data_IF_837724948145
#
_entry.id   IF_837724948145
#
_cell.length_a   1.000
_cell.length_b   1.000
_cell.length_c   1.000
_cell.angle_alpha   90.00
_cell.angle_beta   90.00
_cell.angle_gamma   90.00
#
_symmetry.space_group_name_H-M   'P 1'
#
loop_
_entity.id
_entity.type
_entity.pdbx_description
1 polymer ?
#
# COMPACT_ATOMS: atom_id res chain seq x y z
N UNK A 1 28.39 -30.74 24.75
CA UNK A 1 29.33 -30.02 26.71
C UNK A 1 29.61 -28.90 26.47
N UNK A 2 28.85 -27.72 26.78
CA UNK A 2 29.14 -27.05 27.91
C UNK A 2 27.84 -25.72 27.94
N UNK A 3 27.43 -26.38 29.24
CA UNK A 3 25.88 -25.22 29.87
C UNK A 3 26.37 -24.03 30.28
N UNK A 4 26.04 -22.84 30.38
CA UNK A 4 25.79 -21.31 30.97
C UNK A 4 24.23 -21.25 31.07
N UNK A 5 23.83 -21.06 31.80
CA UNK A 5 23.96 -20.48 33.66
C UNK A 5 23.14 -19.47 33.60
N UNK A 6 21.98 -19.41 34.09
CA UNK A 6 21.39 -17.74 34.58
C UNK A 6 21.54 -17.86 36.20
N UNK A 7 21.39 -16.53 35.90
CA UNK A 7 22.01 -15.84 37.66
C UNK A 7 20.30 -15.11 38.17
N UNK A 8 19.60 -15.55 38.36
CA UNK A 8 18.88 -14.34 39.56
C UNK A 8 19.58 -13.77 40.33
N UNK A 9 19.45 -12.37 40.48
CA UNK A 9 19.57 -12.22 41.98
C UNK A 9 18.28 -11.46 42.96
N UNK A 10 18.32 -12.09 43.88
CA UNK A 10 17.48 -11.61 44.81
C UNK A 10 18.16 -10.57 45.47
N UNK A 11 17.30 -9.43 46.08
CA UNK A 11 17.63 -8.32 46.77
C UNK A 11 17.00 -8.43 48.51
N UNK A 12 17.66 -8.74 49.26
CA UNK A 12 16.73 -8.88 50.89
C UNK A 12 16.78 -7.10 51.26
N UNK A 13 15.73 -7.06 51.66
CA UNK A 13 15.14 -6.12 53.05
C UNK A 13 16.11 -6.40 54.11
N UNK A 14 16.47 -5.52 54.99
CA UNK A 14 17.17 -4.62 56.33
C UNK A 14 16.84 -3.69 56.50
N UNK A 15 16.23 -3.21 57.09
CA UNK A 15 15.97 -2.00 57.88
C UNK A 15 16.76 -1.78 59.26
N UNK A 16 17.11 -0.87 59.70
CA UNK A 16 18.16 -0.24 60.70
C UNK A 16 17.09 1.33 61.00
N UNK A 17 16.53 1.33 61.93
CA UNK A 17 16.49 2.76 62.85
C UNK A 17 17.77 2.78 63.79
N UNK A 18 18.07 3.95 63.62
CA UNK A 18 18.42 5.42 64.89
C UNK A 18 18.17 6.63 64.52
N UNK A 19 18.44 7.27 65.60
CA UNK A 19 18.34 8.37 65.41
C UNK A 19 19.06 9.67 65.61
N UNK A 20 19.11 11.02 65.38
CA UNK A 20 19.67 11.91 65.70
C UNK A 20 19.97 13.16 65.39
N UNK A 21 19.77 14.16 65.82
CA UNK A 21 20.15 15.71 65.72
C UNK A 21 20.09 16.14 64.54
N UNK A 22 19.58 16.98 64.88
CA UNK A 22 18.65 19.13 64.42
C UNK A 22 20.28 19.37 63.84
N UNK A 23 20.58 19.96 62.33
CA UNK A 23 21.09 21.67 62.25
C UNK A 23 20.60 22.09 60.83
N UNK A 24 19.80 23.29 60.78
CA UNK A 24 19.37 23.35 59.84
C UNK A 24 20.21 24.16 58.96
N UNK A 25 19.69 23.85 57.52
CA UNK A 25 20.21 24.56 56.30
C UNK A 25 19.46 24.77 55.58
N UNK A 26 19.06 26.11 54.67
CA UNK A 26 18.48 26.43 54.18
C UNK A 26 18.75 25.74 52.53
N UNK A 27 18.78 24.59 52.17
CA UNK A 27 18.71 24.06 50.88
C UNK A 27 17.72 24.40 50.31
N UNK A 28 18.40 25.55 49.22
CA UNK A 28 17.65 25.65 48.15
C UNK A 28 17.29 24.34 47.16
N UNK A 29 15.67 23.89 47.37
CA UNK A 29 14.89 23.35 46.29
C UNK A 29 15.52 23.54 45.10
N UNK A 30 16.25 22.72 44.48
CA UNK A 30 16.86 22.38 42.92
C UNK A 30 15.18 22.24 42.33
N UNK A 31 14.75 22.66 42.15
CA UNK A 31 13.54 22.04 40.94
C UNK A 31 14.07 21.54 39.95
N UNK A 32 14.23 19.88 40.27
CA UNK A 32 14.66 18.93 39.10
C UNK A 32 14.14 19.39 37.65
N UNK A 33 15.00 19.78 36.51
CA UNK A 33 14.81 19.95 35.51
C UNK A 33 13.41 18.86 35.43
N UNK A 34 12.14 19.35 34.52
CA UNK A 34 11.45 18.13 34.08
C UNK A 34 11.96 17.89 32.64
N UNK A 35 12.43 16.26 33.25
CA UNK A 35 12.27 15.77 31.81
C UNK A 35 11.32 16.16 30.97
N UNK A 36 11.41 16.44 29.61
CA UNK A 36 10.57 17.26 28.88
C UNK A 36 9.83 15.62 28.24
N UNK A 37 8.75 15.76 28.45
CA UNK A 37 7.76 14.84 28.49
C UNK A 37 7.86 14.36 26.48
N UNK A 38 8.45 13.33 25.76
CA UNK A 38 8.19 12.81 24.70
C UNK A 38 7.16 12.76 24.37
N UNK A 39 6.06 12.69 25.37
CA UNK A 39 4.74 12.18 24.51
C UNK A 39 3.79 12.93 24.35
N UNK A 40 2.51 13.19 23.54
CA UNK A 40 1.62 13.97 23.14
C UNK A 40 0.26 12.76 23.87
N UNK A 41 -0.60 13.78 24.14
CA UNK A 41 -2.25 12.61 24.66
C UNK A 41 -2.71 13.28 23.42
N UNK A 42 -3.99 12.25 22.79
CA UNK A 42 -5.17 12.76 22.21
C UNK A 42 -6.12 11.86 22.89
N UNK A 43 -7.12 12.25 23.23
CA UNK A 43 -8.31 12.00 23.59
C UNK A 43 -9.78 12.56 22.87
N UNK A 44 -11.09 12.13 23.12
CA UNK A 44 -11.95 12.56 22.79
C UNK A 44 -13.56 12.00 22.79
N UNK A 45 -14.41 12.09 22.78
CA UNK A 45 -15.87 11.68 22.82
C UNK A 45 -16.11 11.13 21.35
N UNK A 46 -16.47 9.47 21.37
CA UNK A 46 -17.18 8.92 19.94
C UNK A 46 -18.35 9.29 20.23
N UNK A 47 -19.47 9.77 19.88
CA UNK A 47 -20.99 9.35 19.63
C UNK A 47 -21.63 9.03 18.24
N UNK A 48 -20.59 8.57 17.79
CA UNK A 48 -21.07 7.31 16.64
C UNK A 48 -21.32 5.81 16.99
N UNK A 49 -22.42 5.89 16.96
CA UNK A 49 -23.33 4.49 17.24
C UNK A 49 -22.52 2.78 16.95
N UNK A 50 -21.96 3.15 15.36
CA UNK A 50 -20.96 1.84 15.23
C UNK A 50 -19.44 1.81 15.25
N UNK A 51 -18.81 2.90 15.53
CA UNK A 51 -17.24 3.43 16.01
C UNK A 51 -17.21 2.63 17.26
N UNK A 52 -16.45 1.12 17.21
CA UNK A 52 -16.15 0.62 18.75
C UNK A 52 -14.45 1.01 18.95
N UNK A 53 -13.83 0.89 17.89
CA UNK A 53 -12.62 1.82 17.74
C UNK A 53 -12.08 3.19 16.88
N UNK A 54 -10.69 3.53 17.64
CA UNK A 54 -10.39 4.67 17.01
C UNK A 54 -8.75 4.15 16.77
N UNK A 55 -8.39 5.14 15.72
CA UNK A 55 -6.77 4.69 15.30
C UNK A 55 -6.23 6.45 15.19
N UNK A 56 -5.12 6.00 15.28
CA UNK A 56 -3.81 6.91 15.91
C UNK A 56 -3.26 7.08 14.51
N UNK A 57 -3.24 7.78 13.54
CA UNK A 57 -2.33 7.24 12.35
C UNK A 57 -1.05 8.80 12.18
N UNK A 58 -0.02 7.89 11.93
CA UNK A 58 1.11 9.30 11.18
C UNK A 58 1.32 9.48 9.54
N UNK A 59 1.63 10.44 8.94
CA UNK A 59 1.51 11.48 7.82
C UNK A 59 3.37 10.92 7.48
N UNK A 60 3.67 9.91 7.15
CA UNK A 60 4.91 9.29 6.95
C UNK A 60 5.41 8.65 5.36
N UNK A 61 6.35 9.23 4.79
CA UNK A 61 6.48 9.01 3.13
C UNK A 61 5.38 9.28 2.06
N UNK A 62 4.55 10.22 2.37
CA UNK A 62 3.66 10.94 1.42
C UNK A 62 2.20 10.36 1.37
N UNK A 63 2.15 8.99 2.91
CA UNK A 63 0.86 8.34 2.92
C UNK A 63 0.48 8.13 4.78
N UNK A 64 -0.48 7.53 5.39
CA UNK A 64 -0.56 7.06 6.61
C UNK A 64 -0.15 5.84 7.00
N UNK A 65 0.31 6.06 7.77
CA UNK A 65 0.97 4.73 8.73
C UNK A 65 0.02 4.77 10.47
N UNK A 66 -0.87 3.43 10.43
CA UNK A 66 -1.56 3.15 11.93
C UNK A 66 -0.31 3.11 12.74
N UNK A 67 -0.15 3.73 14.04
CA UNK A 67 0.62 3.63 14.73
C UNK A 67 0.17 3.47 16.54
N UNK A 68 -1.34 3.56 16.45
CA UNK A 68 -1.79 3.32 17.49
C UNK A 68 -3.49 2.79 17.24
N UNK A 69 -4.10 1.78 18.26
CA UNK A 69 -5.10 1.96 17.95
C UNK A 69 -5.93 1.47 19.64
N UNK A 70 -6.82 2.23 19.53
CA UNK A 70 -7.91 2.04 21.02
C UNK A 70 -9.06 1.65 20.82
N UNK A 71 -9.92 0.76 21.33
CA UNK A 71 -10.98 0.86 21.90
C UNK A 71 -12.02 2.11 22.60
N UNK A 72 -13.63 2.26 22.40
CA UNK A 72 -14.16 3.01 22.66
C UNK A 72 -14.63 2.47 24.20
N UNK A 73 -14.31 3.50 25.35
CA UNK A 73 -14.69 2.73 26.28
C UNK A 73 -16.38 3.19 26.24
N UNK A 74 -16.85 2.23 27.35
CA UNK A 74 -18.32 2.58 27.53
C UNK A 74 -19.08 3.48 27.48
N UNK A 75 -18.30 4.42 28.72
CA UNK A 75 -18.50 6.24 28.58
C UNK A 75 -18.24 6.75 27.43
N UNK A 76 -18.08 6.32 26.16
CA UNK A 76 -18.00 6.96 24.87
C UNK A 76 -16.46 7.83 24.61
N UNK A 77 -15.76 7.38 25.60
CA UNK A 77 -14.37 8.17 25.54
C UNK A 77 -13.19 7.16 25.09
N UNK A 78 -12.22 7.74 24.40
CA UNK A 78 -11.22 7.30 23.96
C UNK A 78 -9.89 8.06 23.95
N UNK A 79 -8.82 7.46 23.96
CA UNK A 79 -7.64 8.17 24.27
C UNK A 79 -6.28 7.48 23.82
N UNK A 80 -5.42 8.30 23.61
CA UNK A 80 -4.02 7.64 22.91
C UNK A 80 -2.46 7.97 24.00
N UNK A 81 -1.81 7.67 24.27
CA UNK A 81 -0.22 8.27 24.63
C UNK A 81 0.58 7.80 23.97
N UNK A 82 1.31 8.82 22.79
CA UNK A 82 2.44 8.59 21.68
C UNK A 82 3.41 9.00 22.23
N UNK A 83 4.45 8.84 21.84
CA UNK A 83 5.94 9.26 21.78
C UNK A 83 5.87 9.58 19.86
N UNK A 84 6.15 11.36 20.31
CA UNK A 84 6.50 12.06 19.25
C UNK A 84 7.93 12.56 18.64
N UNK A 85 8.76 11.71 17.89
CA UNK A 85 10.21 12.00 17.69
C UNK A 85 10.32 12.94 16.92
N UNK A 86 9.10 13.50 16.16
CA UNK A 86 9.24 14.71 15.58
C UNK A 86 7.72 15.17 15.23
N UNK A 87 7.98 16.40 15.97
CA UNK A 87 6.74 17.14 15.32
C UNK A 87 6.08 17.24 13.76
N UNK A 88 4.58 17.08 13.93
CA UNK A 88 3.82 16.94 12.62
C UNK A 88 2.45 16.65 12.60
N UNK A 89 2.24 16.14 11.81
CA UNK A 89 0.48 15.90 11.44
C UNK A 89 0.24 14.44 11.58
N UNK A 90 -0.35 14.24 12.66
CA UNK A 90 -1.22 13.27 12.30
C UNK A 90 -2.59 13.12 12.03
N UNK A 91 -3.55 12.15 12.41
CA UNK A 91 -5.02 11.66 11.69
C UNK A 91 -5.54 10.63 12.89
N UNK A 92 -6.73 11.14 13.30
CA UNK A 92 -7.56 10.46 14.11
C UNK A 92 -8.81 10.26 13.65
N UNK A 93 -8.95 8.84 14.09
CA UNK A 93 -10.57 8.87 13.85
C UNK A 93 -10.43 7.07 12.91
N UNK A 94 -11.76 6.41 12.11
CA UNK A 94 -11.85 5.39 11.75
C UNK A 94 -11.04 4.79 10.57
N UNK A 95 -11.05 3.64 10.32
CA UNK A 95 -10.72 2.72 9.20
C UNK A 95 -10.07 3.14 7.64
N UNK A 96 -11.29 4.21 7.43
CA UNK A 96 -11.67 4.92 6.40
C UNK A 96 -10.64 6.39 6.02
N UNK A 97 -10.27 6.84 5.37
CA UNK A 97 -9.60 8.33 5.46
C UNK A 97 -10.26 9.10 5.36
N UNK A 98 -11.63 9.22 5.00
CA UNK A 98 -12.66 10.41 4.76
C UNK A 98 -13.27 10.24 6.41
N UNK A 99 -13.18 9.16 7.41
CA UNK A 99 -13.23 9.44 8.88
C UNK A 99 -12.25 9.16 9.79
N UNK A 100 -11.31 10.48 9.07
CA UNK A 100 -10.64 11.05 9.78
C UNK A 100 -10.21 12.50 9.75
N UNK A 101 -9.76 13.18 10.34
CA UNK A 101 -9.33 13.89 10.83
C UNK A 101 -7.71 14.69 11.16
N UNK A 102 -7.41 15.49 10.98
CA UNK A 102 -5.75 15.82 10.91
C UNK A 102 -5.67 16.84 12.35
N UNK A 103 -4.76 16.37 12.94
CA UNK A 103 -3.99 17.13 14.31
C UNK A 103 -2.67 17.63 14.20
N UNK A 104 -2.23 18.75 14.91
CA UNK A 104 -0.73 18.90 14.96
C UNK A 104 -0.21 17.99 15.95
N UNK A 105 0.44 17.62 16.00
CA UNK A 105 1.05 17.25 17.60
C UNK A 105 2.86 17.17 17.68
N UNK A 106 3.13 17.70 19.17
CA UNK A 106 4.49 17.89 19.41
C UNK A 106 4.54 17.19 20.62
N UNK A 107 5.99 16.89 21.22
CA UNK A 107 6.15 16.36 22.48
C UNK A 107 5.51 17.21 23.51
N UNK A 108 4.87 17.02 24.65
CA UNK A 108 4.25 17.92 25.19
C UNK A 108 2.69 17.98 25.22
N UNK A 109 2.29 17.80 24.12
CA UNK A 109 0.97 18.12 23.47
C UNK A 109 0.03 17.36 23.61
N UNK A 110 -1.28 18.03 24.14
CA UNK A 110 -2.32 17.61 24.08
C UNK A 110 -3.40 17.62 22.88
N UNK A 111 -4.31 16.92 22.46
CA UNK A 111 -5.44 17.39 21.73
C UNK A 111 -6.80 16.37 21.58
N UNK A 112 -7.64 16.97 21.71
CA UNK A 112 -9.30 17.27 22.10
C UNK A 112 -9.79 16.99 20.85
N UNK A 113 -9.88 15.72 20.44
CA UNK A 113 -10.99 15.61 18.79
C UNK A 113 -12.40 14.62 19.78
N UNK A 114 -13.38 14.99 19.00
CA UNK A 114 -14.55 14.78 19.32
C UNK A 114 -14.81 13.86 17.77
N UNK A 115 -15.56 12.56 17.71
CA UNK A 115 -15.72 11.99 16.57
C UNK A 115 -17.29 11.61 16.72
N UNK A 116 -18.27 12.95 16.47
CA UNK A 116 -19.52 13.00 16.38
C UNK A 116 -20.57 12.31 14.56
N UNK A 117 -21.38 11.99 15.21
CA UNK A 117 -22.31 10.69 13.74
C UNK A 117 -21.62 11.60 12.43
N UNK A 118 -21.78 12.87 12.47
CA UNK A 118 -21.65 12.93 10.72
C UNK A 118 -20.49 13.94 10.94
N UNK A 119 -19.73 13.93 11.79
CA UNK A 119 -18.40 15.16 12.03
C UNK A 119 -17.17 14.87 12.54
N UNK A 120 -16.40 15.20 12.46
CA UNK A 120 -14.97 15.31 13.60
C UNK A 120 -14.87 16.62 13.97
N UNK A 121 -14.85 16.83 15.49
CA UNK A 121 -14.44 18.34 15.21
C UNK A 121 -13.33 18.46 16.72
N UNK A 122 -12.21 19.06 16.38
CA UNK A 122 -11.16 19.30 17.28
C UNK A 122 -11.99 20.44 18.27
N UNK A 123 -11.52 20.14 19.14
CA UNK A 123 -12.14 21.03 20.69
C UNK A 123 -11.99 22.11 20.66
N UNK A 124 -12.84 23.38 21.54
CA UNK A 124 -11.56 24.29 21.75
C UNK A 124 -10.65 24.42 22.61
N UNK A 125 -10.50 23.65 23.53
CA UNK A 125 -9.56 22.89 24.36
C UNK A 125 -8.06 22.60 23.59
N UNK A 126 -8.28 22.52 22.57
CA UNK A 126 -6.78 22.41 22.18
C UNK A 126 -5.71 23.62 21.84
N UNK A 127 -4.36 23.30 21.63
CA UNK A 127 -3.63 24.14 21.26
C UNK A 127 -3.74 25.15 20.36
N UNK A 128 -3.13 26.48 20.44
CA UNK A 128 -3.59 27.10 19.23
C UNK A 128 -2.99 26.99 17.53
N UNK A 129 -2.17 25.86 17.80
CA UNK A 129 -1.65 25.08 16.31
C UNK A 129 -2.78 24.62 15.70
N UNK A 130 -3.33 23.57 16.66
CA UNK A 130 -4.96 22.46 16.62
C UNK A 130 -6.25 23.60 16.33
N UNK A 131 -6.21 24.99 16.87
CA UNK A 131 -7.38 25.66 17.06
C UNK A 131 -7.03 26.13 15.34
N UNK A 132 -5.87 26.58 15.07
CA UNK A 132 -5.87 27.31 14.06
C UNK A 132 -5.88 26.02 12.67
N UNK A 133 -5.49 24.89 12.76
CA UNK A 133 -5.57 23.72 11.63
C UNK A 133 -6.92 23.74 11.41
N UNK A 134 -7.79 24.13 12.29
CA UNK A 134 -9.31 23.48 12.84
C UNK A 134 -9.76 24.58 12.01
N UNK A 135 -9.40 26.12 12.11
CA UNK A 135 -10.51 27.03 11.11
C UNK A 135 -9.84 26.75 9.35
N UNK A 136 -8.46 26.19 9.03
CA UNK A 136 -8.24 25.48 7.78
C UNK A 136 -9.43 24.47 7.75
N UNK A 137 -9.19 23.65 8.23
CA UNK A 137 -9.83 22.48 8.19
C UNK A 137 -11.46 22.54 7.93
N UNK A 138 -12.13 23.50 8.45
CA UNK A 138 -13.59 23.70 8.24
C UNK A 138 -13.89 25.13 6.96
N UNK A 139 -12.54 25.54 6.83
CA UNK A 139 -12.31 26.84 5.64
C UNK A 139 -12.99 25.71 4.39
N UNK A 140 -11.68 24.36 4.29
CA UNK A 140 -11.72 23.82 3.07
C UNK A 140 -12.98 22.29 2.87
N UNK A 141 -13.12 22.44 4.02
CA UNK A 141 -14.46 20.86 3.94
C UNK A 141 -15.57 21.43 2.92
N UNK A 142 -16.33 21.90 2.91
CA UNK A 142 -17.31 22.11 1.56
C UNK A 142 -16.72 22.09 0.11
N UNK A 143 -15.28 22.46 -0.57
CA UNK A 143 -14.30 21.87 -1.41
C UNK A 143 -14.28 20.43 -1.55
N UNK A 144 -13.51 20.05 -0.40
CA UNK A 144 -13.48 18.63 -0.13
C UNK A 144 -14.91 17.52 -0.39
N UNK A 145 -15.52 18.44 0.82
CA UNK A 145 -16.82 17.43 0.16
C UNK A 145 -17.23 17.25 -1.64
N UNK A 146 -17.01 18.78 -1.79
CA UNK A 146 -18.04 18.39 -3.14
C UNK A 146 -16.88 17.85 -4.51
N UNK A 147 -15.61 17.81 -3.85
CA UNK A 147 -14.95 16.73 -4.79
C UNK A 147 -14.58 15.48 -4.51
N UNK A 148 -15.14 14.89 -3.55
CA UNK A 148 -15.65 13.54 -3.15
C UNK A 148 -16.87 12.99 -3.32
N UNK A 149 -17.83 14.02 -3.46
CA UNK A 149 -19.11 13.53 -3.85
C UNK A 149 -19.54 14.17 -5.52
N UNK A 150 -18.67 14.21 -6.13
CA UNK A 150 -18.77 14.25 -7.71
C UNK A 150 -19.39 13.33 -8.19
N UNK A 151 -20.43 12.90 -8.64
CA UNK A 151 -21.69 11.73 -9.42
C UNK A 151 -21.70 12.22 -10.78
N UNK A 152 -20.88 13.48 -11.38
CA UNK A 152 -20.96 13.72 -12.65
C UNK A 152 -22.81 13.27 -13.35
N UNK A 153 -23.15 13.60 -12.66
CA UNK A 153 -24.61 13.86 -13.21
C UNK A 153 -25.56 15.04 -12.72
N UNK A 154 -25.13 15.38 -11.46
CA UNK A 154 -25.65 16.23 -11.05
C UNK A 154 -24.23 17.60 -10.15
N UNK A 155 -23.23 17.46 -10.43
CA UNK A 155 -22.24 18.26 -10.29
C UNK A 155 -21.04 17.62 -10.71
N UNK A 156 -21.05 18.27 -11.96
CA UNK A 156 -19.73 18.10 -12.96
C UNK A 156 -18.81 19.31 -12.88
N UNK A 157 -17.28 19.04 -13.44
CA UNK A 157 -16.67 20.22 -14.16
C UNK A 157 -17.30 21.41 -14.22
N UNK A 158 -17.82 21.58 -14.28
CA UNK A 158 -18.82 23.23 -15.29
C UNK A 158 -18.94 24.10 -13.73
N UNK A 159 -19.58 22.98 -12.96
CA UNK A 159 -19.90 23.85 -11.91
C UNK A 159 -19.02 23.42 -10.74
N UNK A 160 -17.81 22.58 -10.90
CA UNK A 160 -16.55 22.76 -10.17
C UNK A 160 -15.35 23.75 -10.61
N UNK A 161 -15.26 23.83 -11.70
CA UNK A 161 -14.07 24.76 -12.07
C UNK A 161 -14.70 26.42 -11.86
N UNK A 162 -15.85 27.31 -11.83
CA UNK A 162 -16.19 28.00 -11.61
C UNK A 162 -16.40 28.44 -9.67
N UNK A 163 -16.72 27.52 -8.92
CA UNK A 163 -16.87 27.22 -7.52
C UNK A 163 -15.20 27.34 -6.93
N UNK A 164 -14.22 26.52 -7.67
CA UNK A 164 -13.07 26.07 -7.44
C UNK A 164 -12.15 27.19 -7.66
N UNK A 165 -12.44 28.42 -8.75
CA UNK A 165 -11.73 29.74 -8.93
C UNK A 165 -12.25 30.52 -8.16
N UNK A 166 -13.58 30.59 -7.14
CA UNK A 166 -14.43 31.54 -6.16
C UNK A 166 -13.47 31.02 -5.12
N UNK A 167 -12.95 30.48 -4.66
CA UNK A 167 -12.45 29.58 -3.50
C UNK A 167 -11.15 30.21 -3.49
N UNK A 168 -10.32 29.87 -4.49
CA UNK A 168 -8.77 30.45 -4.59
C UNK A 168 -8.54 31.40 -3.33
N UNK A 169 -9.34 33.08 -3.83
CA UNK A 169 -9.12 34.25 -2.62
C UNK A 169 -9.04 33.91 -1.35
N UNK A 170 -9.74 32.81 -1.15
CA UNK A 170 -9.85 32.27 0.23
C UNK A 170 -8.79 31.98 1.04
N UNK A 171 -8.08 30.65 0.09
CA UNK A 171 -6.87 30.32 0.62
C UNK A 171 -5.80 31.56 0.91
N UNK A 172 -5.72 32.44 0.26
CA UNK A 172 -4.97 33.97 -0.04
C UNK A 172 -5.20 34.47 1.57
N UNK A 173 -6.19 34.27 1.70
CA UNK A 173 -6.27 35.24 2.60
C UNK A 173 -6.63 34.33 4.14
N UNK A 174 -6.59 33.29 3.84
CA UNK A 174 -6.33 32.56 5.10
C UNK A 174 -4.65 32.23 5.84
N UNK A 175 -4.07 31.92 4.58
CA UNK A 175 -2.36 32.39 4.98
C UNK A 175 -1.96 33.49 5.25
N UNK A 176 -2.59 34.69 4.94
CA UNK A 176 -1.98 36.27 5.38
C UNK A 176 -3.08 36.03 6.93
N UNK A 177 -3.38 35.04 7.32
CA UNK A 177 -3.34 35.11 9.00
C UNK A 177 -3.14 34.27 9.60
N UNK A 178 -2.30 33.14 9.10
CA UNK A 178 -1.38 32.54 9.61
C UNK A 178 -0.48 32.75 10.76
N UNK A 179 -0.94 33.21 11.82
CA UNK A 179 0.22 34.11 13.04
C UNK A 179 0.17 33.08 14.19
N UNK A 180 1.72 32.68 14.07
CA UNK A 180 1.25 31.35 15.38
C UNK A 180 3.29 31.53 15.78
N UNK A 181 3.51 31.44 17.72
CA UNK A 181 4.57 31.53 17.68
C UNK A 181 5.32 30.37 17.53
N UNK A 182 4.74 28.94 17.12
CA UNK A 182 5.31 27.92 16.46
C UNK A 182 5.82 28.51 14.97
N UNK A 183 7.09 28.95 14.49
CA UNK A 183 7.18 29.14 13.12
C UNK A 183 7.18 27.76 11.78
N UNK A 184 7.58 26.77 12.88
CA UNK A 184 7.11 25.07 12.31
C UNK A 184 6.60 24.93 11.71
N UNK A 185 5.53 25.16 12.61
CA UNK A 185 3.92 24.41 12.39
C UNK A 185 3.50 26.09 11.60
N UNK A 186 3.53 27.08 11.70
CA UNK A 186 3.28 27.86 10.81
C UNK A 186 3.36 27.74 8.83
N UNK A 187 4.63 27.67 9.07
CA UNK A 187 5.44 26.82 7.69
C UNK A 187 4.84 25.94 7.04
N UNK A 188 4.83 24.98 7.95
CA UNK A 188 3.95 23.42 7.78
C UNK A 188 2.38 23.45 7.43
N UNK A 189 1.93 24.87 7.73
CA UNK A 189 0.59 25.09 7.94
C UNK A 189 0.56 25.88 6.21
N UNK A 190 0.75 26.43 6.40
CA UNK A 190 1.23 27.16 4.58
C UNK A 190 1.25 26.34 3.81
N UNK A 191 2.30 25.64 3.69
CA UNK A 191 2.58 24.64 2.66
C UNK A 191 1.32 23.60 2.81
N UNK A 192 0.88 23.03 3.88
CA UNK A 192 -0.35 22.43 3.76
C UNK A 192 -1.66 23.11 2.87
N UNK A 193 -1.84 24.22 2.86
CA UNK A 193 -2.66 24.97 2.52
C UNK A 193 -2.99 24.90 1.10
N UNK A 194 -1.34 25.04 0.30
CA UNK A 194 -0.90 24.93 -0.56
C UNK A 194 -1.00 23.76 -1.23
N UNK A 195 -0.79 22.95 -0.95
CA UNK A 195 -0.82 21.65 -1.25
C UNK A 195 -2.27 20.75 -0.91
N UNK A 196 -3.08 20.86 -0.39
CA UNK A 196 -4.46 20.89 0.02
C UNK A 196 -5.03 21.13 -1.01
N UNK A 197 -5.20 22.44 -1.69
CA UNK A 197 -5.96 23.10 -2.70
C UNK A 197 -5.22 22.37 -3.88
N UNK A 198 -4.39 22.23 -4.30
CA UNK A 198 -3.91 21.63 -5.44
C UNK A 198 -4.14 20.23 -5.64
N UNK A 199 -3.82 19.75 -4.27
CA UNK A 199 -4.36 18.20 -4.29
C UNK A 199 -5.95 17.55 -4.91
N UNK A 200 -6.47 18.49 -4.15
CA UNK A 200 -8.07 18.48 -4.32
C UNK A 200 -8.35 18.50 -5.90
N UNK A 201 -7.69 20.14 -6.32
CA UNK A 201 -7.68 20.36 -7.88
C UNK A 201 -7.54 19.05 -8.89
N UNK A 202 -6.50 18.46 -8.67
CA UNK A 202 -5.55 17.37 -9.22
C UNK A 202 -6.70 16.07 -9.04
N UNK A 203 -7.12 16.19 -7.89
CA UNK A 203 -8.04 15.10 -7.15
C UNK A 203 -9.53 14.81 -8.54
N UNK A 204 -9.99 16.00 -8.46
CA UNK A 204 -11.01 16.43 -9.11
C UNK A 204 -11.16 15.68 -10.85
N UNK A 205 -9.83 16.22 -11.11
CA UNK A 205 -9.73 15.63 -12.93
C UNK A 205 -9.35 14.26 -12.75
N UNK A 206 -9.30 13.29 -11.94
CA UNK A 206 -9.14 12.20 -11.69
C UNK A 206 -10.13 11.60 -10.96
N UNK A 207 -11.13 11.87 -10.38
CA UNK A 207 -11.62 11.46 -9.52
C UNK A 207 -13.24 10.62 -10.35
N UNK A 208 -12.97 10.54 -11.73
CA UNK A 208 -14.15 10.02 -12.75
C UNK A 208 -13.51 8.84 -12.61
N UNK A 209 -14.27 7.96 -11.69
CA UNK A 209 -14.32 6.45 -12.23
C UNK A 209 -15.76 6.48 -13.02
N UNK A 210 -15.44 6.91 -14.45
CA UNK A 210 -16.54 6.50 -15.00
C UNK A 210 -16.34 5.20 -15.51
N UNK A 211 -18.20 4.33 -14.94
CA UNK A 211 -18.59 3.60 -15.58
C UNK A 211 -18.48 3.68 -16.54
N UNK A 212 -18.43 2.61 -17.48
CA UNK A 212 -18.68 2.36 -18.92
C UNK A 212 -19.90 3.33 -19.45
N UNK A 213 -20.45 3.91 -19.00
CA UNK A 213 -22.20 3.90 -19.59
C UNK A 213 -21.58 5.58 -19.42
N UNK A 214 -21.12 6.23 -18.87
CA UNK A 214 -21.47 7.85 -18.90
C UNK A 214 -20.51 8.74 -20.12
N UNK A 215 -21.24 9.33 -20.43
CA UNK A 215 -21.32 9.77 -22.01
C UNK A 215 -20.48 10.44 -22.56
N UNK A 216 -20.01 10.52 -23.53
CA UNK A 216 -19.43 11.21 -24.03
C UNK A 216 -19.77 12.83 -23.65
N UNK A 217 -18.84 13.43 -23.71
CA UNK A 217 -18.89 14.90 -22.75
C UNK A 217 -18.51 15.12 -21.45
N UNK A 218 -18.53 14.51 -20.59
CA UNK A 218 -18.38 14.60 -19.01
C UNK A 218 -16.68 14.79 -18.41
N UNK A 219 -16.33 14.77 -19.60
CA UNK A 219 -14.13 15.28 -19.23
C UNK A 219 -14.00 16.22 -19.82
N UNK A 220 -13.97 17.17 -19.20
CA UNK A 220 -13.19 18.36 -19.94
C UNK A 220 -12.27 18.06 -20.65
N UNK A 221 -12.05 18.70 -21.74
CA UNK A 221 -10.81 19.43 -22.95
C UNK A 221 -10.08 20.01 -22.19
N UNK A 222 -8.76 19.80 -22.75
CA UNK A 222 -7.37 20.76 -21.87
C UNK A 222 -8.07 22.09 -22.25
N UNK A 223 -8.87 22.80 -23.54
CA UNK A 223 -8.83 23.95 -23.75
C UNK A 223 -9.94 24.53 -22.50
N UNK A 224 -10.76 23.47 -21.91
CA UNK A 224 -11.82 23.55 -21.04
C UNK A 224 -11.06 24.21 -19.22
N UNK A 225 -10.14 23.36 -19.71
CA UNK A 225 -9.40 23.67 -18.34
C UNK A 225 -9.02 25.36 -17.85
N UNK A 226 -9.42 25.99 -16.67
CA UNK A 226 -9.10 26.86 -16.01
C UNK A 226 -7.72 27.52 -16.12
N UNK A 227 -7.35 28.52 -16.17
CA UNK A 227 -5.53 28.59 -16.36
C UNK A 227 -4.95 28.49 -15.38
N UNK A 228 -5.69 28.29 -14.02
CA UNK A 228 -5.17 27.88 -13.07
C UNK A 228 -4.84 26.68 -13.33
N UNK A 229 -5.37 25.58 -13.39
CA UNK A 229 -5.23 24.37 -14.18
C UNK A 229 -3.46 23.98 -14.57
N UNK A 230 -3.60 24.78 -15.79
CA UNK A 230 -3.13 25.07 -16.50
C UNK A 230 -1.49 25.46 -16.36
N UNK A 231 -1.58 26.42 -15.22
CA UNK A 231 -0.29 26.80 -14.23
C UNK A 231 0.11 25.95 -13.10
N UNK A 232 -0.71 24.96 -12.81
CA UNK A 232 -0.73 24.14 -11.30
C UNK A 232 0.86 23.42 -11.53
N UNK A 233 1.05 22.98 -12.21
CA UNK A 233 2.21 21.98 -13.16
C UNK A 233 3.51 22.57 -13.77
N UNK A 234 4.58 22.63 -12.83
CA UNK A 234 5.89 23.49 -13.54
C UNK A 234 6.83 22.39 -12.93
N UNK A 235 7.87 22.41 -14.04
CA UNK A 235 8.93 21.64 -14.04
C UNK A 235 10.01 21.70 -12.47
N UNK A 236 9.62 23.25 -12.09
CA UNK A 236 10.32 23.85 -10.85
C UNK A 236 9.76 23.47 -9.69
N UNK A 237 8.90 22.78 -9.66
CA UNK A 237 8.08 22.21 -8.00
C UNK A 237 8.41 21.17 -8.09
N UNK A 238 7.98 20.98 -6.79
CA UNK A 238 8.34 19.51 -5.95
C UNK A 238 10.30 19.60 -5.69
N UNK A 239 10.62 20.68 -5.23
CA UNK A 239 12.51 20.67 -5.14
C UNK A 239 12.49 19.75 -4.34
N UNK A 240 11.53 19.96 -3.16
CA UNK A 240 12.42 19.21 -1.81
C UNK A 240 11.35 18.09 -1.32
N UNK A 241 11.34 17.05 -0.31
CA UNK A 241 10.44 16.48 0.29
C UNK A 241 9.20 17.15 0.86
N UNK A 242 9.05 18.26 0.98
CA UNK A 242 7.96 18.45 1.76
C UNK A 242 6.56 17.96 1.36
N UNK A 243 6.22 17.40 0.68
CA UNK A 243 4.83 16.79 0.21
C UNK A 243 5.08 15.26 0.76
N UNK A 244 6.25 14.49 1.34
CA UNK A 244 5.52 13.48 1.78
C UNK A 244 5.08 13.71 3.64
N UNK A 245 5.31 14.73 3.90
CA UNK A 245 4.55 15.03 5.21
C UNK A 245 3.26 15.69 5.08
N UNK A 246 2.84 15.23 3.82
CA UNK A 246 1.35 15.52 3.72
C UNK A 246 0.44 13.57 3.49
N UNK A 247 -0.72 13.55 4.49
CA UNK A 247 -0.90 12.23 4.48
C UNK A 247 -1.18 11.59 2.69
N UNK A 248 -1.44 12.20 1.60
CA UNK A 248 -1.83 12.06 0.80
C UNK A 248 -0.80 12.32 -0.59
N UNK A 249 0.66 12.53 -0.22
CA UNK A 249 1.45 13.37 -0.81
C UNK A 249 2.38 12.34 -2.18
N UNK A 250 1.73 10.91 -1.50
CA UNK A 250 2.08 9.79 -2.92
C UNK A 250 0.95 9.57 -4.06
N UNK A 251 -0.08 9.96 -3.85
CA UNK A 251 -1.22 10.37 -4.40
C UNK A 251 -1.10 11.63 -5.12
N UNK A 252 -0.75 12.80 -4.56
CA UNK A 252 -0.79 14.20 -5.35
C UNK A 252 0.65 13.94 -5.95
N UNK A 253 1.42 13.14 -6.01
CA UNK A 253 2.54 12.68 -7.22
C UNK A 253 1.93 12.23 -8.43
N UNK A 254 1.25 11.09 -8.25
CA UNK A 254 0.37 10.62 -9.32
C UNK A 254 -0.33 11.39 -10.19
N UNK A 255 -1.31 12.09 -9.47
CA UNK A 255 -2.14 13.16 -10.07
C UNK A 255 -1.43 14.46 -11.10
N UNK A 256 -0.26 15.00 -10.11
CA UNK A 256 0.21 16.12 -10.79
C UNK A 256 1.37 15.42 -11.80
N UNK A 257 2.06 14.47 -11.73
CA UNK A 257 3.02 14.05 -13.09
C UNK A 257 1.58 13.48 -14.10
N UNK A 258 0.51 12.68 -13.89
CA UNK A 258 -0.28 12.57 -14.98
C UNK A 258 -0.76 13.49 -15.42
N UNK A 259 -1.71 14.92 -14.90
CA UNK A 259 -1.47 15.90 -15.47
C UNK A 259 -0.59 16.67 -16.52
N UNK A 260 0.74 16.44 -15.82
CA UNK A 260 2.06 17.12 -16.72
C UNK A 260 2.02 16.20 -18.17
N UNK A 261 2.01 14.96 -17.88
CA UNK A 261 1.83 14.25 -19.42
C UNK A 261 0.84 14.30 -20.08
N UNK A 262 -0.19 14.66 -19.80
CA UNK A 262 -1.53 15.16 -20.18
C UNK A 262 -1.59 16.45 -21.54
N UNK A 263 -1.18 17.36 -20.67
CA UNK A 263 -0.52 18.74 -21.07
C UNK A 263 0.33 18.65 -22.11
N UNK A 264 1.18 17.75 -21.93
CA UNK A 264 2.16 16.95 -23.06
C UNK A 264 1.94 16.29 -24.33
N UNK A 265 0.89 15.85 -24.03
CA UNK A 265 0.17 15.09 -24.84
C UNK A 265 0.82 13.58 -24.89
N UNK A 266 1.64 13.09 -24.01
CA UNK A 266 2.52 11.94 -23.75
C UNK A 266 1.63 10.76 -23.27
N UNK A 267 2.58 9.67 -23.65
CA UNK A 267 2.11 8.49 -22.70
C UNK A 267 3.06 8.42 -21.12
N UNK A 268 2.49 7.74 -20.21
CA UNK A 268 2.53 7.79 -18.70
C UNK A 268 3.71 6.38 -18.48
N UNK A 269 4.56 7.04 -19.01
CA UNK A 269 5.75 5.84 -18.63
C UNK A 269 6.34 6.34 -17.48
N UNK A 270 7.07 5.37 -16.09
CA UNK A 270 7.88 5.59 -15.07
C UNK A 270 8.41 6.78 -15.25
N UNK A 271 9.77 6.53 -16.32
CA UNK A 271 10.87 7.87 -16.78
C UNK A 271 9.95 8.73 -17.31
N UNK A 272 8.87 9.13 -17.86
CA UNK A 272 8.53 9.94 -17.82
C UNK A 272 7.60 10.77 -17.21
N UNK A 273 7.31 10.66 -15.94
CA UNK A 273 6.95 10.95 -14.52
C UNK A 273 8.08 11.45 -13.59
N UNK A 274 9.00 10.41 -13.92
CA UNK A 274 10.04 11.36 -12.79
C UNK A 274 11.04 12.40 -13.93
N UNK A 275 10.78 12.63 -14.81
CA UNK A 275 11.18 14.29 -15.59
C UNK A 275 10.20 15.06 -14.72
N UNK A 276 9.28 15.09 -14.35
CA UNK A 276 8.58 16.52 -13.62
C UNK A 276 9.09 16.48 -12.05
N UNK A 277 9.75 15.50 -11.71
CA UNK A 277 10.27 15.40 -10.26
C UNK A 277 11.35 15.85 -10.09
N UNK A 278 12.31 17.34 -9.83
CA UNK A 278 13.09 17.33 -9.73
C UNK A 278 13.76 16.20 -8.54
N UNK A 279 13.41 16.10 -7.09
CA UNK A 279 13.43 15.69 -5.94
C UNK A 279 13.85 14.04 -6.04
N UNK A 280 14.86 13.62 -5.51
CA UNK A 280 15.02 11.99 -5.95
C UNK A 280 14.56 11.35 -4.79
N UNK A 281 14.51 11.96 -3.49
CA UNK A 281 13.21 10.97 -2.50
C UNK A 281 11.52 11.56 -3.33
N UNK A 282 11.33 12.16 -3.81
CA UNK A 282 9.87 12.15 -4.75
C UNK A 282 9.98 11.01 -5.81
N UNK A 283 11.14 10.86 -6.32
CA UNK A 283 11.33 9.97 -7.33
C UNK A 283 10.94 8.52 -7.47
N UNK A 284 11.80 8.32 -6.01
CA UNK A 284 11.64 7.01 -5.37
C UNK A 284 10.12 6.77 -4.92
N UNK A 285 9.40 7.57 -4.57
CA UNK A 285 7.88 7.35 -4.15
C UNK A 285 7.03 6.97 -5.23
N UNK A 286 7.44 7.33 -6.63
CA UNK A 286 6.92 7.13 -7.82
C UNK A 286 7.57 5.37 -8.19
N UNK A 287 8.40 5.40 -7.98
CA UNK A 287 9.28 4.42 -8.19
C UNK A 287 8.79 2.89 -7.68
N UNK A 288 8.26 2.99 -6.29
CA UNK A 288 7.68 2.14 -5.46
C UNK A 288 6.44 2.15 -5.52
N UNK A 289 5.56 2.72 -6.72
CA UNK A 289 3.96 2.92 -6.39
C UNK A 289 3.92 1.98 -7.49
N UNK A 290 4.73 2.00 -8.52
CA UNK A 290 4.84 1.36 -9.70
C UNK A 290 5.34 0.32 -9.12
N UNK A 291 6.25 -0.12 -8.65
CA UNK A 291 7.08 -1.48 -8.15
C UNK A 291 5.46 -2.33 -7.35
N UNK A 292 4.75 -1.65 -6.58
CA UNK A 292 3.73 -1.61 -5.64
C UNK A 292 2.24 -2.19 -6.69
N UNK A 293 2.23 -2.14 -7.67
CA UNK A 293 1.20 -2.47 -8.77
C UNK A 293 1.70 -3.45 -9.77
N UNK A 294 3.14 -3.91 -9.48
CA UNK A 294 3.85 -5.07 -10.45
C UNK A 294 2.96 -6.59 -9.83
N UNK A 295 2.11 -6.91 -10.60
CA UNK A 295 1.58 -8.52 -10.81
C UNK A 295 2.91 -9.67 -10.33
N UNK A 296 3.86 -9.44 -11.08
CA UNK A 296 5.06 -10.39 -10.94
C UNK A 296 6.01 -10.02 -10.38
N UNK A 297 6.62 -10.74 -9.94
CA UNK A 297 8.38 -10.75 -8.96
C UNK A 297 8.99 -9.95 -10.05
N UNK A 298 9.02 -10.74 -11.09
CA UNK A 298 9.98 -10.23 -12.50
C UNK A 298 9.86 -8.93 -12.97
N UNK A 299 8.86 -8.65 -12.53
CA UNK A 299 8.22 -7.33 -12.74
C UNK A 299 7.93 -6.26 -12.17
N UNK A 300 8.15 -6.37 -10.80
CA UNK A 300 8.97 -5.72 -9.82
C UNK A 300 10.10 -5.29 -9.23
N UNK A 301 11.16 -6.77 -9.96
CA UNK A 301 12.49 -6.71 -9.88
C UNK A 301 13.46 -6.09 -11.18
N UNK A 302 12.40 -5.89 -12.11
CA UNK A 302 12.59 -4.94 -13.29
C UNK A 302 12.75 -3.68 -12.88
N UNK A 303 11.99 -3.35 -12.39
CA UNK A 303 11.43 -1.60 -11.87
C UNK A 303 12.20 -1.26 -10.88
N UNK A 304 12.74 -1.96 -9.73
CA UNK A 304 13.19 -1.64 -8.41
C UNK A 304 15.21 -1.72 -8.95
N UNK A 305 14.97 -2.75 -10.01
CA UNK A 305 16.40 -2.73 -10.06
C UNK A 305 17.36 -1.68 -11.58
N UNK A 306 15.97 -1.25 -12.25
CA UNK A 306 16.45 -0.31 -13.41
C UNK A 306 16.20 1.41 -12.86
N UNK A 307 15.58 1.37 -11.54
CA UNK A 307 15.55 2.98 -10.75
C UNK A 307 15.91 2.68 -9.23
N UNK A 308 17.30 1.90 -9.01
CA UNK A 308 17.34 1.39 -7.97
C UNK A 308 18.45 2.97 -7.34
N UNK A 309 18.96 3.36 -8.18
CA UNK A 309 19.53 4.92 -7.76
C UNK A 309 18.55 5.88 -6.83
N UNK A 310 17.54 5.68 -6.90
CA UNK A 310 16.31 6.23 -6.12
C UNK A 310 16.50 6.10 -4.90
N UNK A 311 16.36 4.44 -5.03
CA UNK A 311 15.56 4.23 -3.46
C UNK A 311 16.75 4.16 -2.77
N UNK A 312 17.22 4.61 -1.75
CA UNK A 312 18.72 4.84 -1.39
C UNK A 312 18.15 5.29 0.20
N UNK A 313 17.50 5.27 0.81
CA UNK A 313 16.68 5.18 1.98
C UNK A 313 16.51 4.03 2.75
N UNK A 314 16.67 3.85 4.22
CA UNK A 314 16.18 3.08 4.99
C UNK A 314 14.50 2.50 4.84
N UNK A 315 13.77 3.62 4.80
CA UNK A 315 12.25 3.34 4.65
C UNK A 315 12.17 2.88 3.43
N UNK A 316 12.94 3.17 2.05
CA UNK A 316 12.44 2.72 0.70
C UNK A 316 13.09 1.22 1.14
N UNK A 317 14.44 0.93 1.25
CA UNK A 317 14.61 -0.58 1.59
C UNK A 317 14.08 -1.42 1.75
N UNK A 318 12.81 -1.32 3.40
CA UNK A 318 11.99 -1.98 4.00
C UNK A 318 10.90 -2.13 3.24
N UNK A 319 10.36 -0.88 2.71
CA UNK A 319 9.16 -1.11 1.93
C UNK A 319 9.21 -1.97 0.67
N UNK A 320 10.45 -1.61 -0.02
CA UNK A 320 10.86 -2.95 -1.20
C UNK A 320 10.69 -4.02 -0.42
N UNK A 321 11.41 -4.50 0.37
CA UNK A 321 11.13 -5.87 1.26
C UNK A 321 9.39 -6.45 1.46
N UNK A 322 8.93 -5.24 2.05
CA UNK A 322 7.99 -5.87 2.19
C UNK A 322 6.72 -5.76 0.87
N UNK A 323 7.29 -5.23 -0.19
CA UNK A 323 6.37 -5.30 -1.55
C UNK A 323 7.02 -6.85 -2.25
N UNK A 324 8.62 -6.99 -1.99
CA UNK A 324 9.02 -8.40 -2.53
C UNK A 324 8.11 -9.40 -1.95
N UNK A 325 8.28 -9.71 -0.65
CA UNK A 325 7.87 -10.46 0.18
C UNK A 325 6.42 -10.92 -0.37
N UNK A 326 5.21 -9.73 -0.60
CA UNK A 326 4.22 -10.17 -1.24
C UNK A 326 4.08 -10.72 -2.68
N UNK A 327 5.11 -10.63 -3.34
CA UNK A 327 5.10 -11.02 -4.86
C UNK A 327 5.84 -12.32 -4.65
N UNK A 328 6.46 -12.24 -3.73
CA UNK A 328 7.55 -13.47 -3.76
C UNK A 328 6.92 -15.14 -3.68
N UNK A 329 7.13 -15.62 -4.74
CA UNK A 329 6.49 -16.95 -4.50
C UNK A 329 7.28 -18.22 -5.02
N UNK A 330 9.00 -17.57 -4.64
CA UNK A 330 10.06 -18.88 -5.00
C UNK A 330 10.79 -18.15 -6.43
N UNK A 331 11.96 -17.69 -5.91
CA UNK A 331 13.12 -17.03 -7.29
C UNK A 331 13.51 -17.78 -8.29
N UNK A 332 14.07 -17.39 -9.38
CA UNK A 332 14.64 -18.79 -9.63
C UNK A 332 15.95 -19.08 -9.70
N UNK A 333 15.52 -20.56 -9.09
CA UNK A 333 17.13 -21.38 -8.19
C UNK A 333 16.90 -21.54 -6.77
N UNK A 334 15.44 -21.40 -6.13
CA UNK A 334 15.13 -21.53 -4.93
C UNK A 334 14.03 -23.19 -5.29
N UNK A 335 14.65 -23.48 -3.82
CA UNK A 335 13.78 -25.07 -3.80
C UNK A 335 12.79 -24.64 -3.91
N UNK A 336 11.78 -25.45 -4.77
CA UNK A 336 10.32 -25.63 -5.23
C UNK A 336 9.66 -26.41 -3.84
N UNK A 337 8.73 -25.46 -3.59
CA UNK A 337 7.63 -25.84 -2.50
C UNK A 337 7.08 -27.42 -2.96
N UNK A 338 7.21 -28.59 -2.52
CA UNK A 338 6.74 -30.14 -2.85
C UNK A 338 4.99 -29.79 -2.65
N UNK A 339 4.86 -30.62 -3.88
CA UNK A 339 2.93 -31.23 -3.66
C UNK A 339 2.92 -32.32 -4.05
N UNK A 340 1.71 -33.07 -3.45
CA UNK A 340 1.58 -34.38 -3.47
C UNK A 340 0.17 -34.69 -3.51
N UNK A 341 -0.49 -35.10 -4.67
CA UNK A 341 -2.21 -35.59 -5.12
C UNK A 341 -2.16 -36.75 -5.75
N UNK A 342 -3.08 -37.16 -5.68
CA UNK A 342 -3.86 -38.50 -6.30
C UNK A 342 -3.52 -38.26 -7.78
N UNK A 343 -3.10 -38.92 -8.60
CA UNK A 343 -3.28 -39.03 -9.59
C UNK A 343 -4.56 -39.51 -10.51
N UNK A 344 -5.11 -39.61 -11.97
CA UNK A 344 -6.82 -40.39 -12.28
C UNK A 344 -6.92 -41.35 -11.51
N UNK A 345 -5.71 -42.56 -11.01
CA UNK A 345 -5.72 -43.59 -11.07
C UNK A 345 -6.20 -43.91 -8.75
N UNK A 346 -5.54 -42.54 -8.51
CA UNK A 346 -5.28 -42.80 -7.12
C UNK A 346 -4.43 -42.45 -6.34
N UNK A 347 -3.29 -43.08 -7.16
CA UNK A 347 -2.03 -43.00 -6.95
C UNK A 347 -1.48 -41.57 -6.32
N UNK A 348 -1.05 -41.02 -5.02
CA UNK A 348 0.30 -40.81 -4.65
C UNK A 348 1.05 -39.64 -5.91
N UNK A 349 1.57 -38.91 -6.15
CA UNK A 349 2.20 -38.34 -6.96
C UNK A 349 3.06 -37.09 -6.52
N UNK A 350 4.17 -37.20 -6.43
CA UNK A 350 4.72 -35.61 -6.39
C UNK A 350 5.61 -34.42 -6.67
N UNK A 351 5.62 -33.73 -7.05
CA UNK A 351 6.62 -33.16 -7.52
C UNK A 351 7.91 -33.31 -7.58
N UNK A 352 8.33 -34.07 -6.57
CA UNK A 352 9.65 -34.59 -6.00
C UNK A 352 10.49 -35.93 -6.77
N UNK A 353 8.96 -36.40 -7.38
CA UNK A 353 9.16 -38.26 -7.74
C UNK A 353 9.81 -38.00 -9.32
N UNK A 354 9.73 -36.44 -10.22
CA UNK A 354 10.18 -36.17 -11.25
C UNK A 354 11.65 -35.51 -11.16
N UNK A 355 12.52 -35.59 -10.34
CA UNK A 355 13.99 -35.40 -10.17
C UNK A 355 15.05 -35.84 -11.42
N UNK A 356 15.50 -35.28 -12.20
CA UNK A 356 16.17 -35.49 -13.30
C UNK A 356 15.65 -34.93 -14.49
N UNK A 357 14.76 -34.48 -13.99
CA UNK A 357 14.17 -33.73 -15.50
C UNK A 357 13.07 -32.41 -15.12
N UNK A 358 13.14 -31.55 -16.37
CA UNK A 358 12.35 -30.13 -16.29
C UNK A 358 10.74 -30.36 -16.33
N UNK A 359 10.07 -29.94 -15.36
CA UNK A 359 8.91 -30.01 -14.79
C UNK A 359 8.17 -28.78 -15.38
N UNK A 360 6.96 -29.26 -16.57
CA UNK A 360 5.49 -28.30 -16.64
C UNK A 360 4.48 -28.66 -15.48
N UNK A 361 4.36 -27.00 -15.27
CA UNK A 361 2.79 -27.58 -14.17
C UNK A 361 2.42 -26.63 -14.99
N UNK A 362 0.77 -27.45 -14.86
CA UNK A 362 0.01 -26.28 -15.08
C UNK A 362 -1.79 -26.85 -14.39
N UNK A 363 -1.57 -25.48 -13.84
CA UNK A 363 -2.89 -25.25 -12.53
C UNK A 363 -4.01 -25.05 -13.35
N UNK A 364 -5.13 -25.51 -13.48
CA UNK A 364 -6.07 -25.75 -13.95
C UNK A 364 -7.73 -26.05 -13.21
N UNK A 365 -8.82 -25.91 -13.73
CA UNK A 365 -9.82 -26.52 -13.83
C UNK A 365 -10.75 -26.73 -14.98
N UNK A 366 -11.95 -27.63 -15.11
CA UNK A 366 -13.10 -28.12 -15.73
C UNK A 366 -13.78 -26.73 -15.97
N UNK A 367 -14.24 -26.11 -14.87
CA UNK A 367 -14.90 -24.66 -15.08
C UNK A 367 -13.99 -23.97 -15.93
N UNK A 368 -12.69 -23.75 -15.76
CA UNK A 368 -12.16 -22.60 -16.34
C UNK A 368 -11.98 -23.06 -17.75
N UNK A 369 -12.57 -22.00 -18.16
CA UNK A 369 -12.97 -21.51 -19.94
C UNK A 369 -11.30 -21.17 -20.81
N UNK A 370 -10.63 -20.32 -19.80
CA UNK A 370 -9.51 -19.66 -20.32
C UNK A 370 -8.45 -20.98 -19.98
N UNK A 371 -8.27 -21.75 -19.34
CA UNK A 371 -7.37 -22.83 -19.13
C UNK A 371 -7.82 -23.69 -20.47
N UNK A 372 -8.80 -24.37 -20.61
CA UNK A 372 -9.56 -25.58 -21.64
C UNK A 372 -8.77 -24.73 -23.24
N UNK A 373 -8.69 -23.35 -23.57
CA UNK A 373 -8.16 -22.87 -24.60
C UNK A 373 -7.39 -22.85 -24.85
N UNK A 374 -6.28 -23.12 -23.81
CA UNK A 374 -4.60 -24.06 -23.94
C UNK A 374 -4.40 -25.47 -24.08
N UNK A 375 -5.26 -26.05 -24.05
CA UNK A 375 -5.12 -27.67 -24.18
C UNK A 375 -5.09 -27.83 -25.24
N UNK A 376 -5.09 -27.70 -26.49
CA UNK A 376 -4.40 -27.98 -27.57
C UNK A 376 -3.22 -27.59 -27.92
N UNK A 377 -2.66 -26.47 -27.10
CA UNK A 377 -1.52 -25.46 -27.41
C UNK A 377 -0.96 -26.30 -26.66
N UNK A 378 -0.95 -27.04 -25.43
CA UNK A 378 -0.77 -27.83 -24.64
C UNK A 378 0.25 -29.26 -24.89
N UNK A 379 -0.58 -29.52 -25.45
CA UNK A 379 -1.11 -31.33 -25.78
C UNK A 379 -0.05 -30.94 -27.48
N UNK A 380 0.17 -29.70 -28.15
CA UNK A 380 1.25 -30.10 -29.39
C UNK A 380 2.27 -30.22 -28.59
N UNK A 381 2.36 -28.67 -28.00
CA UNK A 381 4.14 -28.37 -26.76
C UNK A 381 4.10 -30.10 -25.99
N UNK A 382 3.39 -31.31 -25.62
CA UNK A 382 3.89 -32.17 -24.83
C UNK A 382 3.98 -32.92 -26.49
N UNK A 383 3.94 -32.97 -27.52
CA UNK A 383 3.89 -34.15 -28.39
C UNK A 383 5.61 -33.53 -28.99
N UNK A 384 6.02 -32.41 -28.96
CA UNK A 384 7.15 -31.39 -30.09
C UNK A 384 8.21 -32.19 -28.74
N UNK A 385 7.27 -31.87 -27.28
CA UNK A 385 8.98 -32.13 -26.10
C UNK A 385 8.99 -33.99 -25.97
N UNK A 386 8.47 -34.60 -26.32
CA UNK A 386 8.37 -36.63 -26.42
C UNK A 386 9.92 -36.56 -26.20
N UNK A 387 10.22 -37.50 -25.42
CA UNK A 387 11.64 -38.00 -25.63
C UNK A 387 12.67 -37.08 -25.04
N UNK A 388 12.17 -35.84 -24.75
CA UNK A 388 13.21 -35.47 -23.79
C UNK A 388 13.15 -35.37 -22.47
N UNK A 389 14.17 -34.87 -21.70
CA UNK A 389 13.53 -34.66 -20.35
C UNK A 389 12.79 -33.61 -19.90
N UNK A 390 11.57 -33.84 -20.04
CA UNK A 390 10.45 -32.78 -19.69
C UNK A 390 9.21 -33.65 -19.44
N UNK A 391 8.54 -33.17 -18.35
CA UNK A 391 7.48 -33.48 -17.86
C UNK A 391 6.32 -32.76 -17.74
N UNK A 392 5.20 -32.99 -18.33
CA UNK A 392 4.21 -32.33 -17.57
C UNK A 392 3.00 -32.88 -16.94
N UNK A 393 2.73 -32.00 -15.93
CA UNK A 393 2.08 -32.12 -14.44
C UNK A 393 0.56 -31.16 -14.86
N UNK A 394 -0.37 -31.97 -15.08
CA UNK A 394 -2.18 -31.47 -14.94
C UNK A 394 -1.73 -31.25 -13.35
N UNK A 395 -2.27 -30.00 -12.74
CA UNK A 395 -2.94 -30.32 -11.04
C UNK A 395 -4.26 -29.47 -11.07
N UNK A 396 -5.54 -30.32 -11.33
CA UNK A 396 -6.40 -30.12 -11.18
C UNK A 396 -6.96 -29.22 -9.77
N UNK A 397 -7.84 -27.77 -9.99
CA UNK A 397 -8.31 -27.31 -8.58
C UNK A 397 -9.56 -27.47 -8.56
N UNK A 398 -10.48 -28.38 -9.25
CA UNK A 398 -11.83 -28.74 -9.33
C UNK A 398 -12.05 -29.29 -7.76
N UNK A 399 -13.36 -29.01 -6.91
CA UNK A 399 -13.66 -29.57 -5.89
C UNK A 399 -13.91 -31.22 -6.06
N UNK A 400 -13.72 -32.04 -4.98
CA UNK A 400 -14.16 -33.39 -4.76
C UNK A 400 -15.68 -34.00 -5.45
N UNK A 401 -16.41 -33.13 -5.21
CA UNK A 401 -18.31 -33.28 -6.18
C UNK A 401 -17.56 -33.07 -7.81
N UNK A 402 -16.85 -32.38 -8.34
CA UNK A 402 -16.27 -32.96 -9.39
C UNK A 402 -15.23 -33.40 -9.99
N UNK A 403 -14.77 -34.19 -9.12
CA UNK A 403 -13.81 -35.85 -9.42
C UNK A 403 -14.46 -36.07 -10.90
N UNK A 404 -15.52 -36.78 -10.72
CA UNK A 404 -15.96 -37.41 -12.07
C UNK A 404 -15.95 -36.60 -13.29
N UNK A 405 -16.25 -35.05 -13.07
CA UNK A 405 -16.40 -34.33 -14.34
C UNK A 405 -15.27 -34.18 -15.02
N UNK A 406 -14.24 -33.85 -13.67
CA UNK A 406 -12.72 -33.93 -14.72
C UNK A 406 -12.00 -34.95 -15.04
N UNK A 407 -12.33 -36.83 -14.67
CA UNK A 407 -11.88 -37.87 -15.11
C UNK A 407 -12.46 -37.36 -16.77
N UNK A 408 -13.93 -37.08 -16.84
CA UNK A 408 -14.81 -37.27 -18.44
C UNK A 408 -13.93 -36.32 -18.70
N UNK A 409 -13.64 -34.86 -18.50
CA UNK A 409 -12.94 -33.80 -19.42
C UNK A 409 -11.31 -34.47 -19.63
N UNK A 410 -10.68 -35.39 -18.99
CA UNK A 410 -9.53 -35.75 -19.05
C UNK A 410 -9.51 -36.42 -20.61
N UNK A 411 -10.03 -37.48 -20.85
CA UNK A 411 -10.50 -38.81 -21.34
C UNK A 411 -11.11 -37.08 -22.76
N UNK A 412 -12.34 -36.66 -22.51
CA UNK A 412 -12.86 -35.94 -24.07
C UNK A 412 -11.74 -34.84 -24.76
N UNK A 413 -10.87 -34.70 -23.48
CA UNK A 413 -9.57 -33.72 -24.29
C UNK A 413 -8.46 -34.37 -24.90
N UNK A 414 -8.34 -35.22 -24.43
CA UNK A 414 -7.36 -36.12 -24.38
C UNK A 414 -5.69 -35.83 -24.05
N UNK A 415 -6.33 -35.92 -22.80
CA UNK A 415 -4.92 -35.08 -21.55
C UNK A 415 -4.79 -36.54 -20.77
N UNK A 416 -3.43 -36.75 -22.11
CA UNK A 416 -2.57 -37.61 -21.12
C UNK A 416 -1.66 -37.21 -20.08
N UNK A 417 -0.55 -38.26 -19.74
CA UNK A 417 0.64 -37.73 -19.10
C UNK A 417 0.23 -37.84 -17.18
N UNK A 418 0.54 -36.59 -16.70
CA UNK A 418 0.70 -36.40 -15.34
C UNK A 418 -0.10 -36.01 -14.92
N UNK A 419 -1.28 -36.44 -14.55
CA UNK A 419 -2.72 -35.64 -14.51
C UNK A 419 -3.39 -35.43 -12.55
N UNK A 420 -3.28 -34.84 -11.51
CA UNK A 420 -3.56 -34.53 -10.58
C UNK A 420 -4.58 -34.13 -10.09
N UNK A 421 -4.94 -34.66 -8.91
CA UNK A 421 -6.75 -34.12 -8.36
C UNK A 421 -6.07 -33.29 -7.19
N UNK A 422 -5.81 -32.38 -7.19
CA UNK A 422 -5.76 -31.37 -5.70
C UNK A 422 -6.62 -31.21 -4.63
N UNK A 423 -8.26 -31.49 -5.12
CA UNK A 423 -9.01 -31.23 -4.66
C UNK A 423 -9.76 -29.91 -3.89
N UNK A 424 -10.05 -28.83 -4.80
CA UNK A 424 -9.60 -27.55 -4.62
C UNK A 424 -9.23 -26.43 -4.54
N UNK A 425 -9.19 -25.41 -4.63
CA UNK A 425 -8.03 -24.59 -4.24
C UNK A 425 -7.25 -25.14 -2.92
N UNK A 426 -6.26 -25.69 -3.09
CA UNK A 426 -5.39 -27.18 -1.78
C UNK A 426 -4.00 -25.93 -1.96
N UNK A 427 -3.05 -27.17 -1.08
CA UNK A 427 -1.89 -26.44 -0.84
C UNK A 427 -0.89 -26.03 -1.93
N UNK A 428 -0.71 -26.48 -2.93
CA UNK A 428 -0.07 -26.14 -4.02
C UNK A 428 -0.72 -24.03 -4.35
N UNK A 429 -1.69 -24.09 -4.37
CA UNK A 429 -2.47 -22.82 -4.68
C UNK A 429 -1.84 -21.24 -3.66
N UNK A 430 -1.98 -22.27 -2.12
CA UNK A 430 -1.02 -21.24 -0.97
C UNK A 430 0.55 -21.04 -1.15
N UNK A 431 1.25 -22.37 -1.28
CA UNK A 431 2.29 -21.76 -1.70
C UNK A 431 3.01 -21.38 -2.58
N UNK A 432 2.50 -21.46 -4.07
CA UNK A 432 2.43 -20.51 -5.27
C UNK A 432 1.80 -19.20 -5.14
N UNK A 433 1.03 -19.00 -3.96
CA UNK A 433 0.10 -18.02 -3.92
C UNK A 433 -0.67 -17.48 -5.51
N UNK A 434 -1.43 -18.58 -6.05
CA UNK A 434 -2.24 -18.95 -7.14
C UNK A 434 -3.20 -17.56 -6.62
N UNK A 435 -3.14 -16.91 -7.74
CA UNK A 435 -4.71 -16.03 -7.37
C UNK A 435 -5.47 -16.13 -8.70
N UNK A 436 -4.96 -17.21 -9.44
CA UNK A 436 -6.09 -17.03 -10.64
C UNK A 436 -5.74 -18.63 -11.76
N UNK A 437 -6.28 -18.77 -12.34
CA UNK A 437 -6.00 -19.87 -13.40
C UNK A 437 -6.12 -19.51 -14.64
N UNK A 438 -5.38 -20.01 -15.81
CA UNK A 438 -4.58 -20.96 -15.87
C UNK A 438 -3.34 -20.59 -15.31
N UNK A 439 -2.12 -21.23 -14.73
CA UNK A 439 -0.97 -20.99 -14.33
C UNK A 439 0.11 -21.84 -14.54
N UNK A 440 0.64 -21.62 -15.55
CA UNK A 440 1.93 -22.51 -15.79
C UNK A 440 3.24 -22.32 -14.53
N UNK A 441 3.92 -23.11 -14.30
CA UNK A 441 4.93 -23.35 -13.82
C UNK A 441 6.11 -24.35 -14.30
N UNK A 442 7.50 -23.55 -14.32
CA UNK A 442 8.48 -24.37 -14.74
C UNK A 442 9.71 -25.05 -13.46
N UNK A 443 9.71 -25.76 -13.17
CA UNK A 443 11.53 -26.20 -12.35
C UNK A 443 12.33 -27.11 -13.20
N UNK A 444 13.01 -26.82 -12.79
CA UNK A 444 14.57 -27.88 -13.25
C UNK A 444 15.02 -28.95 -12.91
N UNK A 445 15.80 -29.64 -13.27
CA UNK A 445 15.63 -30.74 -12.98
C UNK A 445 16.65 -31.42 -11.19
N UNK A 446 16.74 -30.38 -10.11
CA UNK A 446 17.09 -30.24 -9.12
C UNK A 446 15.86 -30.49 -8.35
N UNK A 447 14.71 -29.63 -8.82
CA UNK A 447 13.45 -29.47 -8.62
C UNK A 447 13.76 -27.86 -7.57
N UNK A 448 14.27 -27.05 -8.18
CA UNK A 448 14.41 -25.43 -8.11
C UNK A 448 13.38 -25.03 -8.96
N UNK A 449 12.85 -23.82 -8.40
CA UNK A 449 11.87 -22.76 -9.42
C UNK A 449 12.72 -22.44 -10.92
N UNK A 450 12.30 -22.61 -11.79
CA UNK A 450 12.95 -22.25 -13.34
C UNK A 450 11.74 -20.73 -13.36
N UNK A 451 10.31 -20.96 -13.36
CA UNK A 451 9.52 -19.51 -13.21
C UNK A 451 8.15 -20.29 -12.60
N UNK A 452 7.74 -19.70 -11.99
CA UNK A 452 6.24 -19.78 -11.03
C UNK A 452 5.39 -19.19 -12.01
N UNK A 453 5.18 -18.44 -12.87
CA UNK A 453 3.89 -17.81 -13.69
C UNK A 453 4.92 -17.45 -15.26
N UNK A 454 4.90 -18.85 -15.53
CA UNK A 454 5.54 -19.03 -17.14
C UNK A 454 4.49 -18.96 -18.25
N UNK A 455 5.10 -18.22 -19.18
CA UNK A 455 3.97 -18.09 -20.44
C UNK A 455 3.01 -19.42 -20.82
N UNK A 456 2.26 -19.24 -21.33
CA UNK A 456 1.21 -20.06 -21.69
C UNK A 456 2.05 -21.13 -22.85
N UNK A 457 1.11 -22.25 -23.41
CA UNK A 457 1.29 -23.31 -24.14
C UNK A 457 0.74 -22.73 -25.61
N UNK A 458 0.25 -21.83 -25.72
CA UNK A 458 0.19 -21.07 -26.92
C UNK A 458 1.02 -19.87 -27.25
N UNK A 459 2.13 -19.54 -26.50
CA UNK A 459 3.41 -18.54 -26.95
C UNK A 459 4.52 -19.13 -26.78
N UNK A 460 4.99 -18.75 -27.56
CA UNK A 460 6.20 -19.60 -28.33
C UNK A 460 7.64 -19.35 -27.12
N UNK A 461 7.24 -18.44 -25.88
CA UNK A 461 7.94 -18.20 -25.35
C UNK A 461 8.39 -19.16 -24.30
N UNK A 462 7.60 -19.74 -24.07
CA UNK A 462 7.09 -21.42 -23.42
C UNK A 462 8.03 -21.97 -23.47
N UNK A 463 8.07 -22.28 -25.18
CA UNK A 463 8.95 -23.95 -25.83
C UNK A 463 10.25 -23.41 -25.72
N UNK A 464 10.65 -21.80 -25.90
CA UNK A 464 12.05 -21.12 -26.25
C UNK A 464 12.36 -21.40 -24.96
N UNK A 465 11.64 -21.04 -23.70
CA UNK A 465 11.75 -21.47 -22.31
C UNK A 465 13.03 -23.18 -22.21
N UNK A 466 12.33 -23.58 -22.02
CA UNK A 466 11.85 -25.27 -22.01
C UNK A 466 13.10 -25.65 -23.22
N UNK A 467 13.39 -25.98 -24.35
CA UNK A 467 14.62 -25.30 -24.73
C UNK A 467 16.15 -24.73 -24.03
N UNK A 468 15.68 -23.60 -24.13
CA UNK A 468 17.16 -23.45 -23.40
C UNK A 468 17.68 -23.94 -22.26
N UNK A 469 16.63 -24.45 -21.21
CA UNK A 469 16.97 -25.17 -19.78
C UNK A 469 17.13 -26.77 -20.51
N UNK A 470 16.49 -27.25 -21.48
CA UNK A 470 17.66 -28.74 -21.56
C UNK A 470 18.66 -28.62 -22.19
N UNK A 471 19.02 -27.30 -22.78
CA UNK A 471 20.39 -27.33 -23.21
C UNK A 471 21.35 -27.21 -22.30
N UNK A 472 21.16 -27.36 -20.77
CA UNK A 472 22.21 -26.50 -20.11
C UNK A 472 22.53 -28.06 -19.23
#
# INVERSE_FOLDING_TARGET
>A
MRRIGVLLALLSCCAFLCPGLWAGEKGKRRIQSREQSVFAEVKGLVSRDKMQEVGLYEAVDGGETLISKTRVGANGWYGFAVEVATPGFYTVGGEKTSERIRVYLEAGMNAEVNILEDSLVITSRNSPENLLLAEWEGLFEPVRRRVDHMDYIFFTYKELFPYYMEFLPQTEAFKSKIHCRNRSFAELLKQTVDYDVEYFALRALTAIKIDRVVRKGCRPTLDEYPVYYKTLVTKDKLKNADLLKQPYGTDYLEKYTTLALQLENRKSTIADQLRWVPCDLLKAEIVLRHAGRAKTYEKYDEIVTYFARYLTTESHHRRMDELSAKLYVGNKGDKAANFTYPDRNGKMVSLSDFKGKIVVVDVWATWCGPCRKEIPALIKLEKEMHGKDVVFIGVSVDEKKDHQKWLEVLDKEGLEGVQLFADGWSQIVKDYKIKGIPRFMVFDREGNVIMIDAPRPSEPALKALLERELDK
#
